data_IF_804867704544
#
_entry.id   IF_804867704544
#
_cell.length_a   1.000
_cell.length_b   1.000
_cell.length_c   1.000
_cell.angle_alpha   90.00
_cell.angle_beta   90.00
_cell.angle_gamma   90.00
#
_symmetry.space_group_name_H-M   'P 1'
#
loop_
_entity.id
_entity.type
_entity.pdbx_description
1 polymer ?
#
# COMPACT_ATOMS: atom_id res chain seq x y z
N UNK A 1 1.17 -3.28 52.06
CA UNK A 1 2.42 -2.35 51.53
C UNK A 1 3.34 -3.14 50.97
N UNK A 2 2.99 -2.89 49.08
CA UNK A 2 3.88 -3.59 48.23
C UNK A 2 3.24 -3.09 46.91
N UNK A 3 3.55 -1.79 47.07
CA UNK A 3 3.72 -1.13 45.36
C UNK A 3 4.79 -1.58 44.69
N UNK A 4 4.47 -2.41 43.36
CA UNK A 4 5.71 -2.20 42.40
C UNK A 4 4.96 -1.41 41.26
N UNK A 5 4.80 -0.17 41.48
CA UNK A 5 5.20 0.39 39.67
C UNK A 5 6.39 -0.40 38.82
N UNK A 6 5.83 -1.48 37.55
CA UNK A 6 6.38 -1.01 36.97
C UNK A 6 6.14 -0.74 35.57
N UNK A 7 6.57 0.96 35.21
CA UNK A 7 6.33 1.83 34.12
C UNK A 7 6.90 0.54 32.62
N UNK A 8 5.87 0.62 31.84
CA UNK A 8 5.78 0.23 30.63
C UNK A 8 5.46 1.77 29.73
N UNK A 9 6.42 2.39 30.36
CA UNK A 9 6.00 3.79 29.51
C UNK A 9 6.83 3.89 29.00
N UNK A 10 7.38 3.75 27.78
CA UNK A 10 8.10 3.36 26.56
C UNK A 10 7.56 3.76 25.59
N UNK A 11 6.33 3.37 24.94
CA UNK A 11 5.43 3.64 23.59
C UNK A 11 5.48 4.88 23.07
N UNK A 12 5.95 6.01 24.20
CA UNK A 12 5.16 7.45 23.61
C UNK A 12 6.12 7.99 22.34
N UNK A 13 7.24 7.68 22.25
CA UNK A 13 8.26 8.31 21.14
C UNK A 13 8.45 8.33 20.15
N UNK A 14 7.57 6.34 19.80
CA UNK A 14 7.59 6.30 18.17
C UNK A 14 6.72 6.89 17.64
N UNK A 15 6.98 7.91 16.20
CA UNK A 15 6.23 8.29 15.48
C UNK A 15 5.55 7.50 14.53
N UNK A 16 4.49 7.11 14.11
CA UNK A 16 3.95 6.40 12.74
C UNK A 16 4.26 7.31 11.81
N UNK A 17 3.51 8.33 11.91
CA UNK A 17 3.06 9.32 10.69
C UNK A 17 1.84 8.87 10.47
N UNK A 18 1.27 9.05 9.26
CA UNK A 18 0.24 8.21 7.90
C UNK A 18 0.89 7.70 7.07
N UNK A 19 -0.10 6.68 6.84
CA UNK A 19 -0.07 5.87 5.90
C UNK A 19 -1.42 5.88 4.76
N UNK A 20 -1.07 6.42 3.56
CA UNK A 20 -2.15 6.30 2.53
C UNK A 20 -1.74 4.76 1.52
N UNK A 21 -2.82 4.51 1.80
CA UNK A 21 -2.95 3.51 0.22
C UNK A 21 -4.15 3.95 -0.97
N UNK A 22 -3.32 3.57 -2.25
CA UNK A 22 -4.17 4.05 -3.10
C UNK A 22 -4.10 2.57 -3.41
N UNK A 23 -5.95 2.41 -4.25
CA UNK A 23 -6.40 1.32 -5.37
C UNK A 23 -6.91 1.87 -6.68
N UNK A 24 -6.55 1.76 -7.52
CA UNK A 24 -6.54 1.94 -9.03
C UNK A 24 -7.15 0.85 -9.94
N UNK A 25 -8.49 0.96 -10.72
CA UNK A 25 -7.93 0.07 -11.41
C UNK A 25 -9.67 -0.24 -11.41
N UNK A 26 -10.21 -1.11 -12.04
CA UNK A 26 -11.87 -2.06 -12.22
C UNK A 26 -12.32 -1.32 -13.57
N UNK A 27 -13.64 -1.27 -13.47
CA UNK A 27 -14.45 -0.87 -14.53
C UNK A 27 -15.18 0.42 -14.02
N UNK A 28 -14.25 1.06 -14.84
CA UNK A 28 -14.58 2.42 -14.20
C UNK A 28 -13.41 3.56 -13.89
N UNK A 29 -12.28 2.92 -13.81
CA UNK A 29 -11.14 3.80 -13.85
C UNK A 29 -10.81 4.37 -12.00
N UNK A 30 -11.99 4.25 -11.32
CA UNK A 30 -11.99 4.48 -10.09
C UNK A 30 -10.86 4.73 -8.95
N UNK A 31 -10.52 5.65 -8.31
CA UNK A 31 -9.09 6.03 -7.42
C UNK A 31 -10.19 5.93 -6.57
N UNK A 32 -9.87 4.88 -5.20
CA UNK A 32 -9.93 4.42 -3.89
C UNK A 32 -8.77 5.19 -3.29
N UNK A 33 -8.95 5.90 -2.12
CA UNK A 33 -7.91 6.63 -1.40
C UNK A 33 -8.38 6.13 0.51
N UNK A 34 -7.19 5.48 1.07
CA UNK A 34 -7.70 5.10 2.24
C UNK A 34 -6.39 5.94 2.97
N UNK A 35 -6.51 6.94 4.27
CA UNK A 35 -5.81 7.96 4.33
C UNK A 35 -5.80 7.67 5.74
N UNK A 36 -4.26 7.23 6.78
CA UNK A 36 -4.98 7.00 7.97
C UNK A 36 -3.62 7.85 8.63
N UNK A 37 -4.07 8.85 9.65
CA UNK A 37 -3.25 9.41 10.49
C UNK A 37 -3.17 8.69 11.61
N UNK A 38 -1.81 7.44 11.83
CA UNK A 38 -1.67 6.73 12.38
C UNK A 38 -2.01 7.30 13.99
N UNK A 39 -1.00 8.61 13.84
CA UNK A 39 -0.67 8.69 15.61
C UNK A 39 -1.67 9.33 16.07
N UNK A 40 -2.91 9.60 15.12
CA UNK A 40 -4.15 10.32 15.89
C UNK A 40 -5.20 9.23 16.11
N UNK A 41 -5.00 8.01 15.45
CA UNK A 41 -6.16 7.15 15.57
C UNK A 41 -6.07 6.43 16.79
N UNK A 42 -7.31 5.46 17.10
CA UNK A 42 -7.89 4.83 18.28
C UNK A 42 -6.84 3.30 17.51
N UNK A 43 -6.57 3.45 16.61
CA UNK A 43 -5.77 1.34 16.45
C UNK A 43 -4.47 2.20 16.31
N UNK A 44 -3.88 3.12 16.90
CA UNK A 44 -2.40 3.21 16.62
C UNK A 44 -1.19 1.94 17.11
N UNK A 45 -1.79 1.78 18.50
CA UNK A 45 -0.97 0.30 18.73
C UNK A 45 -1.13 -0.68 17.89
N UNK A 46 -2.28 -1.13 17.00
CA UNK A 46 -2.49 -2.16 16.50
C UNK A 46 -1.77 -1.92 15.03
N UNK A 47 -1.80 -0.83 14.61
CA UNK A 47 -1.63 -0.21 13.23
C UNK A 47 0.10 -0.09 12.54
N UNK A 48 0.15 0.92 13.74
CA UNK A 48 2.02 1.37 13.53
C UNK A 48 2.39 0.42 13.55
N UNK A 49 3.12 -0.43 14.40
CA UNK A 49 4.11 -1.56 14.78
C UNK A 49 4.38 -2.34 13.02
N UNK A 50 2.72 -2.63 12.76
CA UNK A 50 2.52 -3.62 11.46
C UNK A 50 3.47 -2.84 10.25
N UNK A 51 2.96 -1.53 10.32
CA UNK A 51 2.97 -0.42 9.33
C UNK A 51 4.92 -0.01 9.22
N UNK A 52 5.46 -0.04 10.97
CA UNK A 52 7.18 0.12 10.48
C UNK A 52 7.72 -1.33 10.15
N UNK A 53 7.20 -2.24 10.61
CA UNK A 53 7.94 -3.59 10.08
C UNK A 53 7.97 -3.94 9.28
N UNK A 54 6.79 -3.41 8.01
CA UNK A 54 6.30 -3.64 6.53
C UNK A 54 7.87 -3.83 5.98
N UNK A 55 8.69 -4.32 4.71
CA UNK A 55 9.52 -4.01 4.01
C UNK A 55 9.27 -3.34 2.99
N UNK A 56 9.03 -2.09 3.14
CA UNK A 56 8.73 -1.01 2.54
C UNK A 56 9.94 -0.60 1.31
N UNK A 57 11.01 -1.50 1.48
CA UNK A 57 11.85 -1.08 0.16
C UNK A 57 11.51 -2.55 -0.66
N UNK A 58 10.51 -2.66 -1.62
CA UNK A 58 10.24 -3.86 -2.38
C UNK A 58 11.02 -3.60 -3.74
N UNK A 59 11.46 -4.65 -4.02
CA UNK A 59 12.12 -5.22 -5.25
C UNK A 59 11.27 -4.89 -6.52
N UNK A 60 10.06 -4.39 -6.42
CA UNK A 60 9.57 -4.29 -7.48
C UNK A 60 8.87 -2.76 -8.18
N UNK A 61 9.91 -1.66 -7.87
CA UNK A 61 10.69 -0.48 -8.59
C UNK A 61 11.76 -1.07 -9.60
N UNK A 62 12.37 -1.73 -9.48
CA UNK A 62 13.40 -1.91 -10.47
C UNK A 62 13.11 -2.97 -11.43
N UNK A 63 11.72 -3.72 -10.87
CA UNK A 63 11.39 -4.61 -11.93
C UNK A 63 10.17 -4.01 -12.60
N UNK A 64 9.50 -2.53 -12.38
CA UNK A 64 8.54 -1.89 -12.95
C UNK A 64 9.41 -0.55 -14.27
N UNK A 65 10.82 -0.31 -13.93
CA UNK A 65 11.63 0.14 -14.58
C UNK A 65 12.14 -0.88 -15.46
N UNK A 66 12.26 -2.13 -15.40
CA UNK A 66 12.69 -3.21 -15.98
C UNK A 66 11.76 -3.59 -17.11
N UNK A 67 10.61 -3.25 -17.26
CA UNK A 67 9.25 -3.86 -18.13
C UNK A 67 9.20 -2.43 -19.17
N UNK A 68 9.26 -1.38 -18.38
CA UNK A 68 9.78 -0.34 -19.77
C UNK A 68 10.78 -0.11 -20.74
N UNK A 69 11.84 -1.30 -20.09
CA UNK A 69 12.77 -1.03 -20.98
C UNK A 69 13.18 -2.29 -21.89
N UNK A 70 12.92 -3.17 -21.83
CA UNK A 70 12.32 -4.42 -22.31
C UNK A 70 11.54 -4.45 -23.75
N UNK A 71 10.54 -3.40 -24.13
CA UNK A 71 10.12 -2.64 -25.22
C UNK A 71 10.59 -2.74 -26.50
N UNK A 72 11.75 -2.92 -26.81
CA UNK A 72 12.32 -2.86 -27.99
C UNK A 72 12.90 -3.95 -28.75
N UNK A 73 11.79 -5.10 -29.42
CA UNK A 73 12.37 -5.89 -30.04
C UNK A 73 10.90 -6.60 -30.43
N UNK A 74 10.91 -6.10 -32.04
CA UNK A 74 10.48 -6.32 -33.39
C UNK A 74 9.59 -7.62 -33.40
N UNK A 75 8.62 -8.11 -33.79
CA UNK A 75 8.54 -9.44 -33.97
C UNK A 75 6.98 -9.10 -34.49
N UNK A 76 6.73 -8.78 -36.42
CA UNK A 76 5.02 -8.38 -36.81
C UNK A 76 4.79 -10.09 -37.00
N UNK A 77 3.12 -10.21 -35.82
CA UNK A 77 2.41 -11.42 -36.08
C UNK A 77 0.98 -10.94 -35.72
N UNK A 78 0.36 -11.10 -36.59
CA UNK A 78 -1.48 -11.10 -36.73
C UNK A 78 -1.95 -11.80 -35.75
N UNK A 79 -2.30 -11.85 -34.54
CA UNK A 79 -2.93 -12.79 -33.73
C UNK A 79 -3.61 -11.47 -32.40
N UNK A 80 -3.96 -11.19 -32.28
CA UNK A 80 -5.04 -10.50 -30.93
C UNK A 80 -4.28 -10.29 -29.57
N UNK A 81 -3.38 -9.51 -29.94
CA UNK A 81 -2.12 -9.02 -28.40
C UNK A 81 -2.72 -8.46 -27.54
N UNK A 82 -3.50 -8.83 -26.60
CA UNK A 82 -3.57 -8.02 -25.69
C UNK A 82 -3.84 -9.18 -24.01
N UNK A 83 -2.61 -8.54 -23.70
CA UNK A 83 -1.62 -9.20 -22.55
C UNK A 83 -2.18 -10.33 -21.78
N UNK A 84 -1.24 -11.05 -21.37
CA UNK A 84 -0.90 -11.88 -19.84
C UNK A 84 -1.48 -10.95 -19.52
N UNK A 85 -2.30 -11.03 -18.74
CA UNK A 85 -3.70 -9.69 -18.07
C UNK A 85 -2.39 -8.98 -16.74
N UNK A 86 -2.92 -7.52 -17.71
CA UNK A 86 -2.39 -6.66 -16.49
C UNK A 86 -3.20 -6.66 -15.00
N UNK A 87 -2.93 -6.78 -13.76
CA UNK A 87 -3.53 -6.70 -12.67
C UNK A 87 -4.41 -5.61 -12.85
N UNK A 88 -5.85 -6.57 -12.64
CA UNK A 88 -7.16 -5.52 -13.02
C UNK A 88 -6.95 -3.87 -11.83
N UNK A 89 -6.37 -4.60 -10.32
CA UNK A 89 -5.97 -3.31 -9.75
C UNK A 89 -4.52 -3.26 -9.20
N UNK A 90 -4.38 -2.30 -9.02
CA UNK A 90 -2.73 -1.75 -8.64
C UNK A 90 -2.95 -0.96 -7.24
N UNK A 91 -2.14 -1.34 -6.09
CA UNK A 91 -2.25 -0.77 -4.96
C UNK A 91 -1.04 -0.37 -4.82
N UNK A 92 -0.83 1.37 -4.56
CA UNK A 92 0.54 2.35 -3.99
C UNK A 92 0.53 2.54 -2.44
N UNK A 93 1.14 2.12 -1.73
CA UNK A 93 1.18 2.24 -0.54
C UNK A 93 2.37 3.43 -0.37
N UNK A 94 2.00 4.83 0.57
CA UNK A 94 2.54 5.35 0.70
C UNK A 94 2.92 5.40 2.82
N UNK A 95 3.82 5.66 3.17
CA UNK A 95 4.54 6.00 4.78
C UNK A 95 5.54 7.02 4.63
N UNK A 96 5.67 7.10 6.08
CA UNK A 96 7.05 7.98 6.24
C UNK A 96 8.10 6.69 6.34
N UNK A 97 7.79 5.67 6.45
CA UNK A 97 9.14 4.32 6.14
C UNK A 97 9.29 4.11 4.69
N UNK A 98 8.13 4.53 3.56
CA UNK A 98 8.77 4.44 2.60
C UNK A 98 7.52 4.05 1.67
N UNK A 99 7.60 4.28 0.19
CA UNK A 99 6.73 3.94 -1.22
C UNK A 99 6.91 2.62 -1.48
N UNK A 100 5.86 2.03 -1.86
CA UNK A 100 5.67 0.42 -2.50
C UNK A 100 4.38 0.87 -3.62
N UNK A 101 4.64 -0.32 -4.70
CA UNK A 101 3.20 -0.72 -5.27
C UNK A 101 3.37 -2.00 -5.72
N UNK A 102 2.48 -2.72 -5.81
CA UNK A 102 1.64 -4.01 -6.28
C UNK A 102 0.60 -4.27 -7.56
N UNK A 103 0.73 -4.93 -7.98
CA UNK A 103 -0.57 -5.28 -8.71
C UNK A 103 -1.35 -6.31 -7.38
N UNK A 104 -2.78 -6.02 -7.70
CA UNK A 104 -3.53 -7.26 -6.95
C UNK A 104 -2.92 -8.49 -6.29
N UNK A 105 -2.34 -9.16 -7.57
CA UNK A 105 -2.28 -10.57 -7.96
C UNK A 105 -0.84 -11.12 -7.07
N UNK A 106 -0.08 -9.90 -7.34
CA UNK A 106 1.51 -9.95 -7.07
C UNK A 106 2.04 -9.75 -5.36
N UNK A 107 0.58 -8.84 -5.12
CA UNK A 107 1.25 -8.39 -3.51
C UNK A 107 1.09 -9.98 -2.44
N UNK A 108 2.31 -9.39 -1.23
CA UNK A 108 2.16 -10.57 -0.53
C UNK A 108 1.08 -10.19 0.23
N UNK A 109 1.22 -11.46 1.61
CA UNK A 109 0.01 -11.90 2.15
C UNK A 109 -0.30 -10.58 3.41
N UNK A 110 1.06 -10.05 4.07
CA UNK A 110 1.24 -9.15 4.69
C UNK A 110 0.81 -7.52 4.52
N UNK A 111 1.14 -7.21 3.06
CA UNK A 111 0.35 -6.62 2.22
C UNK A 111 -1.06 -6.00 2.06
N UNK A 112 -1.66 -7.59 2.06
CA UNK A 112 -3.05 -7.86 2.01
C UNK A 112 -3.59 -7.29 3.58
N UNK A 113 -3.38 -7.97 4.59
CA UNK A 113 -3.90 -7.82 5.89
C UNK A 113 -3.46 -6.52 6.37
N UNK A 114 -2.72 -5.44 6.16
CA UNK A 114 -2.57 -3.88 6.41
C UNK A 114 -3.48 -3.65 4.91
N UNK A 115 -4.10 -3.79 4.14
CA UNK A 115 -5.21 -3.10 3.03
C UNK A 115 -6.65 -3.78 3.88
N UNK A 116 -6.30 -5.00 4.37
CA UNK A 116 -8.17 -5.46 4.81
C UNK A 116 -7.86 -4.68 6.28
N UNK A 117 -7.22 -4.23 7.27
CA UNK A 117 -7.08 -3.64 7.80
C UNK A 117 -7.77 -2.51 7.84
N UNK A 118 -6.57 -1.44 7.54
CA UNK A 118 -6.87 -0.17 6.44
C UNK A 118 -8.36 0.09 6.25
N UNK A 119 -9.22 -0.86 5.48
CA UNK A 119 -10.60 -0.96 4.98
C UNK A 119 -11.60 -0.99 6.31
N UNK A 120 -11.29 -1.39 7.13
CA UNK A 120 -12.05 -2.22 9.07
C UNK A 120 -11.96 -1.02 9.92
N UNK A 121 -10.98 0.33 9.38
CA UNK A 121 -10.71 1.25 10.26
C UNK A 121 -10.68 2.19 9.58
N UNK A 122 -10.54 2.89 8.74
CA UNK A 122 -11.22 4.04 7.58
C UNK A 122 -11.60 4.13 6.53
N UNK A 123 -12.99 4.84 6.45
CA UNK A 123 -13.73 4.90 4.67
C UNK A 123 -13.16 5.46 3.42
N UNK A 124 -12.91 4.94 2.64
CA UNK A 124 -12.49 5.38 1.50
C UNK A 124 -13.00 6.17 1.20
N UNK A 125 -12.16 7.21 0.43
CA UNK A 125 -12.32 8.56 -0.53
C UNK A 125 -12.31 7.51 -2.29
N UNK A 126 -13.32 8.21 -2.20
CA UNK A 126 -13.96 8.10 -3.86
C UNK A 126 -13.22 9.26 -4.99
N UNK A 127 -11.72 9.34 -5.70
CA UNK A 127 -11.74 10.57 -6.19
C UNK A 127 -11.60 9.88 -7.83
N UNK A 128 -12.29 10.60 -8.65
CA UNK A 128 -12.32 10.72 -10.28
C UNK A 128 -11.10 11.00 -10.24
N UNK A 129 -10.39 9.95 -11.77
CA UNK A 129 -9.21 10.41 -12.43
C UNK A 129 -9.68 11.43 -12.98
N UNK A 130 -8.47 12.18 -12.85
CA UNK A 130 -8.58 13.74 -13.07
C UNK A 130 -8.79 15.10 -12.79
N UNK A 131 -9.78 14.88 -11.76
CA UNK A 131 -9.77 16.07 -10.99
C UNK A 131 -8.55 16.23 -10.06
N UNK A 132 -7.39 17.48 -10.89
CA UNK A 132 -6.55 18.48 -10.04
C UNK A 132 -6.69 19.96 -10.42
#
# INVERSE_FOLDING_TARGET
MSDESATASGDGDTVFGHLVVERSGGIGGLLLVWDVDIDSSEHREQIGPTVAQLPWQGDSAAQAAAAVGDATGAGTGAGSGVGVGADRYVYVFESRFGLVRFGEAEMPREWKHLVDQVREITEPEHRRPGSR
#
